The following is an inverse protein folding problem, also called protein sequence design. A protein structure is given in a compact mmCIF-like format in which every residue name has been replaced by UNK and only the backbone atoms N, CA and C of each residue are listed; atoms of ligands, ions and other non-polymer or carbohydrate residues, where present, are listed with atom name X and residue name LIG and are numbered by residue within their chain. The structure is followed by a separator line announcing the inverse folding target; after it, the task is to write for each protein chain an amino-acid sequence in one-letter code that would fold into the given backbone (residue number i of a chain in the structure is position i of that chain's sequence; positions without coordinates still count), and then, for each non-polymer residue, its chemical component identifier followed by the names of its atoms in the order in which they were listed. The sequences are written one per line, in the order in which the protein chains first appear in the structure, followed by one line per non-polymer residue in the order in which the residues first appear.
data_IF_717230613208
#
_entry.id   IF_717230613208
#
_cell.length_a   1.000
_cell.length_b   1.000
_cell.length_c   1.000
_cell.angle_alpha   90.00
_cell.angle_beta   90.00
_cell.angle_gamma   90.00
#
_symmetry.space_group_name_H-M   'P 1'
#
loop_
_entity.id
_entity.type
_entity.pdbx_description
1 polymer ?
#
# COMPACT_ATOMS: atom_id res chain seq x y z
N UNK A 1 -1.87 -9.25 -29.37
CA UNK A 1 -2.20 -10.51 -28.62
C UNK A 1 -1.75 -11.04 -27.65
N UNK A 2 0.11 -11.18 -27.14
CA UNK A 2 0.45 -11.39 -25.48
C UNK A 2 -0.17 -10.51 -24.42
N UNK A 3 -0.22 -9.58 -24.29
CA UNK A 3 -0.68 -8.51 -23.42
C UNK A 3 -2.40 -9.08 -23.23
N UNK A 4 -3.38 -9.28 -23.89
CA UNK A 4 -4.59 -9.25 -24.50
C UNK A 4 -4.89 -11.04 -23.55
N UNK A 5 -4.15 -12.05 -23.87
CA UNK A 5 -4.35 -13.52 -23.53
C UNK A 5 -3.93 -13.46 -21.82
N UNK A 6 -2.77 -12.46 -21.75
CA UNK A 6 -2.64 -12.97 -20.20
C UNK A 6 -3.69 -12.45 -18.97
N UNK A 7 -4.45 -10.96 -19.73
CA UNK A 7 -5.65 -10.81 -18.65
C UNK A 7 -6.72 -11.94 -18.76
N UNK A 8 -6.71 -12.27 -20.04
CA UNK A 8 -7.81 -13.69 -19.69
C UNK A 8 -7.90 -14.67 -18.82
N UNK A 9 -6.24 -14.90 -19.13
CA UNK A 9 -5.70 -15.91 -17.93
C UNK A 9 -5.37 -15.47 -16.66
N UNK A 10 -5.39 -14.48 -16.76
CA UNK A 10 -5.50 -13.63 -15.26
C UNK A 10 -6.87 -13.60 -14.39
N UNK A 11 -7.90 -13.18 -15.17
CA UNK A 11 -9.29 -13.23 -14.87
C UNK A 11 -10.12 -15.04 -14.61
N UNK A 12 -9.47 -15.82 -15.46
CA UNK A 12 -9.95 -16.93 -15.59
C UNK A 12 -9.15 -17.70 -14.11
N UNK A 13 -7.89 -17.59 -14.16
CA UNK A 13 -7.36 -17.84 -12.61
C UNK A 13 -7.98 -17.49 -11.62
N UNK A 14 -8.21 -16.08 -11.87
CA UNK A 14 -9.12 -15.56 -10.40
C UNK A 14 -10.50 -16.26 -9.83
N UNK A 15 -11.46 -16.11 -11.25
CA UNK A 15 -12.67 -16.90 -11.30
C UNK A 15 -12.44 -18.18 -10.62
N UNK A 16 -11.77 -19.14 -11.56
CA UNK A 16 -11.56 -20.60 -10.89
C UNK A 16 -11.30 -20.08 -9.59
N UNK A 17 -10.38 -19.43 -9.20
CA UNK A 17 -10.23 -19.27 -7.34
C UNK A 17 -11.75 -18.76 -6.75
N UNK A 18 -12.26 -18.54 -6.77
CA UNK A 18 -13.91 -17.89 -6.57
C UNK A 18 -14.77 -18.83 -6.63
N UNK A 19 -14.63 -19.90 -7.46
CA UNK A 19 -15.45 -20.65 -7.39
C UNK A 19 -15.25 -21.69 -6.13
N UNK A 20 -13.80 -21.52 -5.45
CA UNK A 20 -13.78 -22.92 -4.85
C UNK A 20 -14.26 -22.51 -3.46
N UNK A 21 -15.30 -23.66 -3.14
CA UNK A 21 -15.92 -23.10 -1.65
C UNK A 21 -14.93 -22.88 -0.84
N UNK A 22 -13.76 -23.18 -0.55
CA UNK A 22 -12.89 -22.88 0.57
C UNK A 22 -13.10 -21.55 1.14
N UNK A 23 -12.78 -20.67 -0.40
CA UNK A 23 -12.73 -19.37 -0.34
C UNK A 23 -13.76 -18.74 0.13
N UNK A 24 -15.27 -19.08 0.29
CA UNK A 24 -16.52 -18.61 1.01
C UNK A 24 -16.32 -18.98 2.87
N UNK A 25 -15.47 -19.44 2.97
CA UNK A 25 -14.83 -19.61 4.85
C UNK A 25 -14.28 -18.49 4.89
N UNK A 26 -13.83 -17.55 4.15
CA UNK A 26 -13.43 -16.22 4.49
C UNK A 26 -14.34 -15.14 3.70
N UNK A 27 -15.03 -14.48 4.42
CA UNK A 27 -15.93 -13.69 3.74
C UNK A 27 -14.76 -12.81 2.84
N UNK A 28 -13.47 -12.14 3.34
CA UNK A 28 -12.59 -10.85 3.22
C UNK A 28 -11.96 -11.42 2.32
N UNK A 29 -11.47 -12.96 1.92
CA UNK A 29 -10.65 -13.45 0.46
C UNK A 29 -11.81 -13.56 -0.42
N UNK A 30 -13.16 -13.84 -0.19
CA UNK A 30 -13.70 -13.62 -1.39
C UNK A 30 -14.32 -12.71 -1.85
N UNK A 31 -14.90 -11.75 -1.55
CA UNK A 31 -14.79 -10.04 -1.27
C UNK A 31 -13.24 -9.70 -2.37
N UNK A 32 -12.29 -9.56 -1.30
CA UNK A 32 -10.85 -9.52 -2.53
C UNK A 32 -10.85 -10.16 -4.14
N UNK A 33 -11.39 -11.20 -4.36
CA UNK A 33 -11.06 -11.65 -5.41
C UNK A 33 -12.44 -11.19 -6.68
N UNK A 34 -14.05 -10.92 -5.88
CA UNK A 34 -15.15 -10.58 -6.39
C UNK A 34 -14.24 -8.47 -6.88
N UNK A 35 -13.76 -8.40 -6.16
CA UNK A 35 -12.85 -7.13 -6.57
C UNK A 35 -12.18 -6.82 -7.87
N UNK A 36 -11.25 -7.73 -7.87
CA UNK A 36 -10.04 -7.77 -8.19
C UNK A 36 -10.44 -8.14 -9.80
N UNK A 37 -11.81 -9.29 -9.89
CA UNK A 37 -12.90 -9.58 -11.42
C UNK A 37 -13.42 -8.72 -11.67
N UNK A 38 -14.13 -7.49 -10.97
CA UNK A 38 -14.49 -6.34 -11.72
C UNK A 38 -13.24 -5.59 -12.11
N UNK A 39 -12.78 -5.37 -11.44
CA UNK A 39 -11.63 -4.65 -11.75
C UNK A 39 -10.76 -4.98 -13.54
N UNK A 40 -11.12 -6.65 -13.53
CA UNK A 40 -10.87 -6.87 -14.95
C UNK A 40 -11.82 -6.93 -16.18
N UNK A 41 -12.74 -6.74 -15.53
CA UNK A 41 -14.20 -7.04 -16.40
C UNK A 41 -14.14 -5.75 -17.79
N UNK A 42 -13.86 -4.20 -17.70
CA UNK A 42 -13.42 -3.63 -18.69
C UNK A 42 -12.49 -4.01 -19.67
N UNK A 43 -11.51 -4.65 -19.35
CA UNK A 43 -9.81 -4.94 -20.26
C UNK A 43 -11.00 -6.25 -21.02
N UNK A 44 -11.33 -7.16 -20.68
CA UNK A 44 -11.65 -8.17 -20.53
C UNK A 44 -13.23 -8.06 -21.65
N UNK A 45 -13.82 -7.17 -21.44
CA UNK A 45 -14.75 -6.25 -22.27
C UNK A 45 -14.57 -6.25 -23.45
N UNK A 46 -13.40 -5.25 -23.45
CA UNK A 46 -12.40 -4.62 -24.79
C UNK A 46 -12.27 -5.55 -25.20
N UNK A 47 -11.36 -6.58 -24.65
CA UNK A 47 -10.45 -7.62 -25.69
C UNK A 47 -11.76 -8.32 -26.35
N UNK A 48 -13.19 -8.79 -25.99
CA UNK A 48 -13.98 -9.36 -27.17
C UNK A 48 -14.37 -8.83 -28.15
N UNK A 49 -14.47 -7.06 -27.92
CA UNK A 49 -15.26 -6.34 -28.65
C UNK A 49 -13.71 -6.34 -30.24
N UNK A 50 -12.64 -6.59 -29.51
CA UNK A 50 -11.27 -6.71 -30.36
C UNK A 50 -11.09 -7.54 -31.14
N UNK A 51 -12.02 -8.93 -30.83
CA UNK A 51 -11.48 -10.38 -31.19
C UNK A 51 -12.74 -10.01 -32.37
N UNK A 52 -14.13 -9.81 -31.91
CA UNK A 52 -15.18 -9.47 -33.09
C UNK A 52 -14.49 -8.67 -34.47
N UNK A 53 -13.70 -7.22 -33.78
CA UNK A 53 -13.29 -6.82 -34.91
C UNK A 53 -12.40 -7.40 -35.83
N UNK A 54 -11.30 -8.21 -35.47
CA UNK A 54 -10.61 -8.78 -35.88
C UNK A 54 -11.56 -9.51 -36.76
N UNK A 55 -12.12 -10.11 -36.31
CA UNK A 55 -13.41 -11.02 -37.71
C UNK A 55 -13.73 -10.24 -38.56
N UNK A 56 -14.42 -9.18 -38.02
CA UNK A 56 -14.88 -8.72 -39.23
C UNK A 56 -14.11 -7.65 -40.56
N UNK A 57 -12.52 -7.53 -39.75
CA UNK A 57 -11.56 -6.88 -40.54
C UNK A 57 -11.03 -8.36 -41.60
N UNK A 58 -10.90 -9.69 -40.92
CA UNK A 58 -10.66 -11.01 -41.81
C UNK A 58 -11.23 -10.92 -43.20
N UNK A 59 -13.04 -11.09 -42.57
CA UNK A 59 -13.76 -11.23 -43.55
C UNK A 59 -13.90 -9.76 -44.90
N UNK A 60 -13.72 -8.79 -44.29
CA UNK A 60 -13.65 -7.58 -45.11
C UNK A 60 -12.73 -7.91 -45.93
N UNK A 61 -11.33 -8.60 -45.36
CA UNK A 61 -10.26 -8.43 -46.66
C UNK A 61 -10.42 -9.91 -47.23
N UNK A 62 -11.19 -10.56 -47.07
CA UNK A 62 -11.28 -11.85 -47.69
C UNK A 62 -12.54 -11.04 -48.92
N UNK A 63 -13.24 -10.40 -48.63
CA UNK A 63 -14.30 -9.92 -49.62
C UNK A 63 -13.99 -8.95 -50.55
N UNK A 64 -13.04 -8.08 -50.17
CA UNK A 64 -11.91 -7.31 -50.67
C UNK A 64 -11.07 -7.79 -51.78
N UNK A 65 -10.55 -9.27 -51.78
CA UNK A 65 -10.05 -9.66 -52.73
C UNK A 65 -10.51 -9.94 -54.13
N UNK A 66 -11.70 -10.51 -53.84
CA UNK A 66 -13.07 -10.93 -54.63
C UNK A 66 -13.33 -9.89 -55.21
N UNK A 67 -13.98 -8.73 -54.65
CA UNK A 67 -14.53 -7.26 -54.97
C UNK A 67 -13.64 -6.39 -54.22
N UNK A 68 -13.06 -5.26 -55.40
CA UNK A 68 -12.54 -3.94 -55.04
C UNK A 68 -13.28 -3.12 -54.19
N UNK A 69 -14.85 -3.11 -54.06
CA UNK A 69 -15.73 -2.47 -53.45
C UNK A 69 -15.62 -2.30 -51.69
N UNK A 70 -14.78 -3.83 -51.57
CA UNK A 70 -14.81 -3.34 -49.90
C UNK A 70 -13.37 -3.07 -49.53
N UNK A 71 -12.53 -2.78 -50.32
CA UNK A 71 -11.41 -2.34 -50.01
C UNK A 71 -11.42 -0.73 -49.04
N UNK A 72 -12.25 -0.08 -49.33
CA UNK A 72 -12.33 0.85 -48.13
C UNK A 72 -13.09 0.36 -46.93
N UNK A 73 -14.23 -0.50 -46.51
CA UNK A 73 -14.39 -0.77 -45.47
C UNK A 73 -13.48 -1.96 -44.88
N UNK A 74 -12.50 -2.56 -45.83
CA UNK A 74 -11.39 -3.48 -44.98
C UNK A 74 -9.72 -1.89 -44.14
N UNK A 75 -10.12 -1.16 -44.85
CA UNK A 75 -9.09 0.01 -44.33
C UNK A 75 -10.17 0.66 -43.34
N UNK A 76 -11.62 1.09 -43.57
CA UNK A 76 -11.95 1.76 -42.23
C UNK A 76 -11.90 0.38 -41.02
N UNK A 77 -11.81 -0.44 -40.76
CA UNK A 77 -11.83 -1.63 -39.66
C UNK A 77 -10.70 -1.99 -39.42
N UNK A 78 -9.46 -1.52 -40.65
CA UNK A 78 -8.15 -2.28 -40.44
C UNK A 78 -7.60 -0.38 -38.87
N UNK A 79 -7.80 0.61 -39.64
CA UNK A 79 -7.59 1.21 -38.80
C UNK A 79 -8.80 1.35 -37.21
N UNK A 80 -9.85 0.69 -37.12
CA UNK A 80 -10.61 1.21 -36.31
C UNK A 80 -9.86 -0.12 -34.96
N UNK A 81 -9.40 -1.16 -35.55
CA UNK A 81 -8.43 -1.88 -34.60
C UNK A 81 -7.52 -1.74 -34.41
N UNK A 82 -6.67 -0.75 -35.01
CA UNK A 82 -5.36 -0.65 -34.85
C UNK A 82 -5.35 0.29 -33.73
N UNK A 83 -6.63 1.72 -33.82
CA UNK A 83 -6.81 2.72 -32.71
C UNK A 83 -7.43 2.34 -31.76
N UNK A 84 -8.17 1.18 -31.18
CA UNK A 84 -8.25 0.20 -30.32
C UNK A 84 -7.59 -0.68 -29.58
N UNK A 85 -6.77 -0.99 -30.77
CA UNK A 85 -5.37 -1.88 -29.80
C UNK A 85 -4.69 -1.30 -28.76
N UNK A 86 -4.51 0.38 -29.60
CA UNK A 86 -3.51 1.14 -29.20
C UNK A 86 -3.72 1.83 -27.74
N UNK A 87 -5.11 1.95 -27.96
CA UNK A 87 -6.29 2.35 -26.43
C UNK A 87 -5.74 1.11 -25.61
N UNK A 88 -6.27 -0.05 -26.07
CA UNK A 88 -6.35 -0.82 -24.22
C UNK A 88 -4.80 -0.95 -24.22
N UNK A 89 -3.81 -1.34 -24.95
CA UNK A 89 -2.40 -1.19 -24.96
C UNK A 89 -1.88 -0.42 -23.74
N UNK A 90 -2.49 1.05 -23.80
CA UNK A 90 -2.01 2.37 -22.82
C UNK A 90 -2.51 2.02 -21.48
N UNK A 91 -3.75 1.39 -21.68
CA UNK A 91 -5.08 1.50 -20.36
C UNK A 91 -4.16 0.33 -20.16
N UNK A 92 -3.91 -0.57 -20.09
CA UNK A 92 -3.16 -1.85 -19.31
C UNK A 92 -1.91 -1.51 -19.51
N UNK A 93 -0.74 -0.92 -19.87
CA UNK A 93 0.32 -0.21 -19.05
C UNK A 93 0.28 0.46 -17.86
N UNK A 94 -0.74 1.30 -17.84
CA UNK A 94 -1.40 2.46 -16.80
C UNK A 94 -1.75 1.15 -15.56
N UNK A 95 -2.63 0.21 -15.65
CA UNK A 95 -3.10 -0.38 -14.84
C UNK A 95 -2.36 -0.80 -13.68
N UNK A 96 -2.76 -0.36 -12.62
CA UNK A 96 -1.77 -1.05 -10.77
C UNK A 96 -2.52 -2.20 -10.90
N UNK A 97 -2.23 -3.35 -10.46
CA UNK A 97 -1.93 -4.69 -10.12
C UNK A 97 -2.89 -4.32 -8.98
N UNK A 98 -2.62 -3.56 -7.73
CA UNK A 98 -3.19 -3.77 -6.60
C UNK A 98 -3.95 -2.78 -6.64
N UNK A 99 -4.53 -2.23 -7.18
CA UNK A 99 -5.43 -1.39 -7.26
C UNK A 99 -6.90 -1.73 -6.50
N UNK A 100 -7.25 -2.73 -6.85
CA UNK A 100 -8.31 -3.71 -6.50
C UNK A 100 -7.96 -4.01 -4.40
N UNK A 101 -7.00 -4.08 -4.00
CA UNK A 101 -6.21 -4.41 -2.74
C UNK A 101 -7.10 -3.23 -1.45
N UNK A 102 -7.00 -4.26 -0.54
CA UNK A 102 -7.14 -3.58 0.83
C UNK A 102 -5.92 -3.09 1.24
N UNK A 103 -5.31 -2.19 2.37
CA UNK A 103 -4.05 -1.31 2.62
C UNK A 103 -4.04 -1.68 4.06
N UNK A 104 -2.38 -2.16 4.34
CA UNK A 104 -2.16 -1.59 5.89
C UNK A 104 -1.11 -0.12 5.85
N UNK A 105 -1.83 0.36 6.23
CA UNK A 105 -1.33 1.74 6.68
C UNK A 105 -0.28 1.65 8.34
N UNK A 106 1.09 2.69 7.89
CA UNK A 106 1.57 2.31 9.00
C UNK A 106 2.12 3.83 9.20
N UNK A 107 1.73 4.60 10.48
CA UNK A 107 2.45 5.66 10.64
C UNK A 107 3.68 5.68 11.54
N UNK A 108 4.72 6.33 11.60
CA UNK A 108 6.33 6.00 12.10
C UNK A 108 6.76 7.46 12.31
N UNK A 109 6.24 7.93 13.96
CA UNK A 109 6.49 9.04 14.07
C UNK A 109 8.26 9.40 15.05
N UNK A 110 9.15 10.43 15.06
CA UNK A 110 9.95 10.30 16.09
C UNK A 110 9.31 10.99 16.97
N UNK A 111 10.38 11.25 18.12
CA UNK A 111 10.27 11.74 19.49
C UNK A 111 9.28 13.17 19.32
N UNK A 112 8.14 13.46 19.95
CA UNK A 112 7.33 14.41 19.79
C UNK A 112 6.48 14.66 18.95
N UNK A 113 6.38 13.74 17.88
CA UNK A 113 5.22 13.57 17.03
C UNK A 113 3.96 12.84 17.38
N UNK A 114 3.56 12.75 18.86
CA UNK A 114 2.45 11.94 19.20
C UNK A 114 1.29 12.62 18.02
N UNK A 115 1.25 13.91 18.63
CA UNK A 115 -0.46 14.24 18.12
C UNK A 115 -0.22 14.50 17.21
N UNK A 116 1.21 14.44 16.17
CA UNK A 116 0.96 14.42 14.91
C UNK A 116 0.64 12.88 14.10
N UNK A 117 0.99 11.78 14.36
CA UNK A 117 0.82 10.20 14.75
C UNK A 117 -0.94 10.21 14.52
N UNK A 118 -1.64 10.89 15.76
CA UNK A 118 -2.53 10.63 16.35
C UNK A 118 -4.02 11.67 15.00
N UNK A 119 -3.43 13.00 14.67
CA UNK A 119 -3.89 13.56 13.50
C UNK A 119 -4.21 13.08 12.66
N UNK A 120 -2.87 12.44 11.82
CA UNK A 120 -2.92 11.29 10.62
C UNK A 120 -3.56 10.40 11.02
N UNK A 121 -3.58 9.56 11.76
CA UNK A 121 -4.76 8.25 12.02
C UNK A 121 -5.79 8.99 12.27
N UNK A 122 -6.46 10.02 12.64
CA UNK A 122 -7.72 10.09 12.56
C UNK A 122 -7.91 10.86 11.11
N UNK A 123 -6.96 11.63 10.30
CA UNK A 123 -7.32 11.85 9.38
C UNK A 123 -7.69 10.53 8.28
N UNK A 124 -6.93 9.26 8.48
CA UNK A 124 -7.36 8.48 8.01
C UNK A 124 -8.71 7.40 8.01
N UNK A 125 -8.85 7.33 9.56
CA UNK A 125 -10.05 6.67 9.99
C UNK A 125 -11.02 7.57 9.57
N UNK A 126 -11.46 9.54 9.33
CA UNK A 126 -11.94 10.04 8.64
C UNK A 126 -12.62 10.07 7.10
N UNK A 127 -11.42 9.94 6.39
CA UNK A 127 -11.03 9.37 5.09
C UNK A 127 -11.81 7.89 4.37
N UNK A 128 -11.37 7.12 5.29
CA UNK A 128 -11.87 6.18 5.23
C UNK A 128 -12.97 5.87 5.31
N UNK A 129 -14.12 6.45 6.92
CA UNK A 129 -15.65 6.53 6.84
C UNK A 129 -16.27 7.36 5.42
N UNK A 130 -15.53 7.95 5.29
CA UNK A 130 -16.22 9.06 3.81
C UNK A 130 -16.27 8.39 2.77
N UNK A 131 -15.31 7.31 2.47
CA UNK A 131 -14.94 6.36 1.38
C UNK A 131 -15.93 5.19 1.88
N UNK A 132 -16.79 5.33 2.51
CA UNK A 132 -17.36 3.81 3.39
C UNK A 132 -16.58 2.74 3.41
N UNK A 133 -15.29 2.50 3.84
CA UNK A 133 -14.09 1.83 3.89
C UNK A 133 -14.24 1.70 5.32
N UNK A 134 -13.98 0.27 5.64
CA UNK A 134 -13.94 -0.04 7.15
C UNK A 134 -12.49 -0.10 7.64
N UNK A 135 -11.99 0.46 8.65
CA UNK A 135 -10.91 0.69 9.89
C UNK A 135 -10.70 -0.33 10.98
N UNK A 136 -9.71 -1.11 10.47
CA UNK A 136 -9.43 -2.02 12.00
C UNK A 136 -7.65 -1.86 12.61
N UNK A 137 -7.56 -1.09 14.05
CA UNK A 137 -6.65 -0.63 14.36
C UNK A 137 -5.71 -2.17 14.57
N UNK A 138 -4.99 -2.46 14.10
CA UNK A 138 -3.78 -3.81 14.45
C UNK A 138 -2.51 -3.44 15.36
N UNK A 139 -2.27 -1.99 15.62
CA UNK A 139 -1.55 -1.93 16.81
C UNK A 139 -1.38 -0.56 17.00
N UNK A 140 -1.71 0.03 18.76
CA UNK A 140 -0.42 1.14 18.65
C UNK A 140 0.64 1.00 19.40
N UNK A 141 1.63 1.21 18.61
CA UNK A 141 2.83 1.19 18.92
C UNK A 141 2.97 1.76 19.59
N UNK A 142 4.18 0.97 21.18
CA UNK A 142 4.53 2.02 22.03
C UNK A 142 5.73 3.02 21.86
N UNK A 143 5.99 4.19 22.05
CA UNK A 143 6.88 4.91 21.62
C UNK A 143 8.75 4.03 21.11
N UNK A 144 9.13 5.26 19.95
CA UNK A 144 8.58 5.90 19.73
C UNK A 144 7.45 6.20 18.44
N UNK A 145 6.67 7.02 18.64
CA UNK A 145 5.46 6.59 18.49
C UNK A 145 4.82 6.35 17.08
N UNK A 146 4.01 5.28 16.93
CA UNK A 146 2.95 4.29 15.65
C UNK A 146 1.83 4.54 15.85
N UNK A 147 1.34 4.39 14.65
CA UNK A 147 -0.14 3.42 14.44
C UNK A 147 -0.13 2.61 13.55
N UNK A 148 -0.72 1.54 13.04
CA UNK A 148 -0.88 0.19 12.34
C UNK A 148 -2.23 0.17 12.36
N UNK A 149 -2.96 0.37 11.28
CA UNK A 149 -3.90 0.37 10.64
C UNK A 149 -4.24 -0.48 9.57
N UNK A 150 -5.37 -1.42 9.65
CA UNK A 150 -6.00 -2.35 8.15
C UNK A 150 -6.95 -1.68 7.85
N UNK A 151 -6.71 -0.92 6.44
CA UNK A 151 -7.94 0.37 5.84
C UNK A 151 -8.74 -0.71 4.88
N UNK A 152 -9.87 -1.16 4.88
CA UNK A 152 -10.56 -2.41 3.92
C UNK A 152 -11.91 -1.87 2.93
N UNK A 153 -11.49 -1.98 1.94
CA UNK A 153 -12.76 -0.64 0.98
C UNK A 153 -13.96 -1.64 1.26
N UNK A 154 -14.95 -1.30 0.57
CA UNK A 154 -16.38 -1.62 0.35
C UNK A 154 -16.32 -2.77 -0.32
N UNK A 155 -17.70 -3.42 -0.67
CA UNK A 155 -18.00 -4.17 -1.89
C UNK A 155 -17.80 -4.53 -3.27
N UNK A 156 -17.92 -3.52 -3.71
CA UNK A 156 -18.15 -2.50 -4.56
C UNK A 156 -16.68 -1.20 -4.82
N UNK A 157 -16.55 -1.08 -6.42
CA UNK A 157 -15.43 0.34 -6.54
C UNK A 157 -14.01 -0.24 -6.08
N UNK A 158 -12.88 0.28 -6.69
CA UNK A 158 -11.44 0.37 -6.14
C UNK A 158 -11.30 0.10 -4.80
N UNK A 159 -10.50 -0.79 -4.92
CA UNK A 159 -9.66 -1.07 -3.41
C UNK A 159 -9.27 0.38 -2.51
N UNK A 160 -8.86 0.05 -1.33
CA UNK A 160 -8.12 1.39 -0.46
C UNK A 160 -7.02 1.32 -1.41
N UNK A 161 -6.50 0.90 -1.54
CA UNK A 161 -4.55 0.77 -2.24
C UNK A 161 -4.84 1.61 -3.37
N UNK A 162 -6.12 1.99 -4.46
CA UNK A 162 -6.12 2.85 -5.61
C UNK A 162 -5.93 4.36 -5.29
N UNK A 163 -6.53 4.87 -4.18
CA UNK A 163 -7.00 5.83 -3.26
C UNK A 163 -5.52 6.19 -2.41
N UNK A 164 -4.97 5.21 -1.62
CA UNK A 164 -4.17 5.17 -0.76
C UNK A 164 -2.85 5.36 -0.99
N UNK A 165 -2.38 4.75 -2.27
CA UNK A 165 -0.67 4.16 -2.80
C UNK A 165 -0.01 5.37 -2.88
N UNK A 166 -0.45 6.96 -2.94
CA UNK A 166 0.44 8.28 -3.26
C UNK A 166 0.92 8.73 -1.94
N UNK A 167 0.08 7.90 -0.72
CA UNK A 167 0.43 8.72 0.27
C UNK A 167 1.81 7.75 1.31
N UNK A 168 2.31 7.33 0.60
CA UNK A 168 3.85 6.97 0.96
C UNK A 168 5.00 7.37 0.75
N UNK A 169 5.50 7.93 2.14
CA UNK A 169 5.95 9.31 2.12
C UNK A 169 6.41 9.88 3.49
N UNK A 170 7.27 10.80 3.89
CA UNK A 170 7.41 11.97 4.88
C UNK A 170 5.95 12.97 4.89
N UNK A 171 5.58 13.12 5.87
CA UNK A 171 4.16 14.19 6.27
C UNK A 171 4.65 15.15 7.16
N UNK A 172 4.74 16.10 6.75
CA UNK A 172 5.13 17.23 7.50
C UNK A 172 3.92 18.20 8.43
N UNK A 173 4.01 18.33 9.55
CA UNK A 173 2.87 18.63 10.22
C UNK A 173 3.34 20.09 10.96
N UNK A 174 2.67 21.40 10.32
CA UNK A 174 3.09 22.46 10.68
C UNK A 174 2.27 22.74 12.31
N UNK A 175 2.40 22.78 13.22
CA UNK A 175 2.01 23.44 14.50
C UNK A 175 1.81 24.69 14.27
N UNK A 176 0.16 25.44 13.78
CA UNK A 176 0.02 26.83 14.07
C UNK A 176 -0.17 27.23 15.57
N UNK A 177 1.37 27.14 16.15
CA UNK A 177 1.45 27.74 17.45
C UNK A 177 1.98 29.37 16.82
N UNK A 178 1.24 30.36 16.92
CA UNK A 178 2.29 31.82 16.64
C UNK A 178 2.81 31.85 17.72
N UNK A 179 4.01 31.97 17.27
CA UNK A 179 4.96 32.54 18.35
C UNK A 179 4.40 33.43 19.36
N UNK A 180 4.49 33.10 20.50
CA UNK A 180 3.96 34.06 21.82
C UNK A 180 5.06 34.88 21.77
N UNK A 181 4.76 36.55 21.16
CA UNK A 181 5.58 37.62 20.69
C UNK A 181 6.61 37.25 21.63
N UNK A 182 8.09 36.57 21.29
CA UNK A 182 9.45 36.46 21.92
C UNK A 182 9.74 38.19 22.04
N UNK A 183 9.51 38.45 22.98
CA UNK A 183 9.56 40.29 23.14
C UNK A 183 11.80 40.17 23.17
N UNK A 184 11.83 41.50 22.44
CA UNK A 184 13.36 41.10 22.51
C UNK A 184 13.75 42.01 23.48
N UNK A 185 14.73 40.87 24.00
CA UNK A 185 15.50 41.53 25.38
C UNK A 185 15.65 40.85 26.41
N UNK A 186 16.34 39.41 26.75
CA UNK A 186 17.26 38.90 27.86
C UNK A 186 18.49 38.48 27.28
N UNK A 187 19.08 39.31 27.23
CA UNK A 187 21.07 38.65 27.49
C UNK A 187 20.74 38.16 28.22
N UNK A 188 21.46 36.72 29.21
CA UNK A 188 22.26 36.45 30.27
C UNK A 188 23.30 35.57 29.51
N UNK A 189 24.54 36.48 29.68
CA UNK A 189 25.76 35.92 29.62
C UNK A 189 26.20 35.13 30.82
N UNK A 190 26.99 34.18 30.66
CA UNK A 190 27.75 33.82 31.82
C UNK A 190 28.17 32.50 31.66
N UNK A 191 29.55 31.56 31.56
CA UNK A 191 29.78 31.02 32.70
C UNK A 191 29.75 29.46 32.88
N UNK A 192 30.38 28.92 32.56
CA UNK A 192 30.44 27.15 32.99
C UNK A 192 31.90 26.13 31.62
N UNK A 193 33.18 25.89 32.15
CA UNK A 193 34.12 25.90 31.49
C UNK A 193 33.90 24.42 30.68
N UNK A 194 35.01 23.81 29.84
CA UNK A 194 35.15 22.34 29.22
C UNK A 194 36.09 21.52 30.05
N UNK A 195 35.38 20.27 30.30
CA UNK A 195 36.00 18.93 30.87
C UNK A 195 36.14 18.19 29.50
N UNK A 196 37.40 17.46 29.50
CA UNK A 196 37.35 16.53 28.10
C UNK A 196 37.94 15.42 28.60
N UNK A 197 37.49 14.33 27.18
CA UNK A 197 37.82 13.30 26.95
C UNK A 197 37.20 12.24 27.33
N UNK A 198 36.80 11.02 27.11
CA UNK A 198 36.08 9.70 26.88
C UNK A 198 35.67 9.54 25.90
N UNK A 199 36.32 8.59 24.65
CA UNK A 199 36.03 8.03 23.37
C UNK A 199 35.95 6.33 24.01
N UNK A 200 34.60 5.98 23.00
CA UNK A 200 33.65 5.02 23.05
C UNK A 200 32.73 4.70 21.97
N UNK A 201 33.46 4.39 20.94
CA UNK A 201 32.08 4.45 19.74
C UNK A 201 31.57 3.19 19.60
N UNK A 202 30.57 3.24 20.04
CA UNK A 202 29.18 2.05 19.95
C UNK A 202 28.91 2.48 18.16
N UNK A 203 29.02 0.94 17.66
CA UNK A 203 28.41 0.53 16.02
C UNK A 203 27.25 -0.12 16.19
N UNK A 204 26.55 0.81 16.12
CA UNK A 204 24.96 0.57 16.54
C UNK A 204 23.87 1.45 15.87
N UNK A 205 23.57 1.39 14.51
CA UNK A 205 22.60 2.37 13.70
C UNK A 205 21.18 1.76 14.17
N UNK A 206 20.88 2.15 15.17
CA UNK A 206 19.48 3.07 15.73
C UNK A 206 18.61 3.63 14.83
N UNK A 207 17.28 3.84 15.14
CA UNK A 207 16.43 4.34 14.37
C UNK A 207 16.18 6.14 14.51
N UNK A 208 17.16 6.85 14.88
CA UNK A 208 16.67 7.58 15.10
C UNK A 208 16.75 9.29 14.63
N UNK A 209 15.51 10.10 14.84
CA UNK A 209 15.66 11.17 14.12
C UNK A 209 15.00 11.50 12.87
N UNK A 210 13.98 11.11 12.78
CA UNK A 210 12.85 11.27 11.23
C UNK A 210 12.87 13.10 11.43
N UNK A 211 13.71 14.00 11.67
CA UNK A 211 13.64 15.34 11.72
C UNK A 211 13.75 16.06 9.75
N UNK A 212 12.49 16.57 9.54
CA UNK A 212 12.59 17.35 8.61
C UNK A 212 13.91 18.23 8.33
N UNK A 213 13.81 18.92 6.81
CA UNK A 213 15.21 19.56 6.51
C UNK A 213 14.19 21.00 7.43
N UNK A 214 13.78 21.44 7.67
CA UNK A 214 13.43 22.68 8.86
C UNK A 214 13.17 22.53 10.07
N UNK A 215 13.75 21.53 10.98
CA UNK A 215 13.26 21.14 12.19
C UNK A 215 11.53 21.07 12.70
N UNK A 216 10.59 20.71 11.34
CA UNK A 216 9.77 20.51 11.64
C UNK A 216 9.63 19.24 12.03
N UNK A 217 8.41 18.43 12.71
CA UNK A 217 8.26 17.00 13.53
C UNK A 217 7.57 16.36 12.09
N UNK A 218 8.05 15.38 11.58
CA UNK A 218 7.72 14.56 10.39
C UNK A 218 6.56 13.08 10.80
N UNK A 219 6.17 12.98 10.13
CA UNK A 219 5.35 11.42 10.14
C UNK A 219 5.78 10.71 8.88
N UNK A 220 6.63 9.50 9.10
CA UNK A 220 6.54 9.04 7.88
C UNK A 220 5.44 7.88 7.79
N UNK A 221 4.15 8.01 6.35
CA UNK A 221 3.64 7.32 5.98
C UNK A 221 3.72 6.30 4.74
N UNK A 222 3.57 4.47 5.50
CA UNK A 222 4.16 3.80 4.65
C UNK A 222 2.61 2.85 4.58
N UNK A 223 2.44 2.86 3.44
CA UNK A 223 1.11 1.99 2.47
C UNK A 223 1.52 1.01 1.93
N UNK A 224 1.13 -0.17 2.26
CA UNK A 224 1.21 -1.59 2.03
C UNK A 224 -0.11 -2.36 1.22
N UNK A 225 -0.19 -2.67 -0.03
CA UNK A 225 -1.81 -3.58 -0.22
C UNK A 225 -1.50 -4.94 0.71
N UNK A 226 -2.26 -5.44 1.03
CA UNK A 226 -2.46 -6.74 1.93
C UNK A 226 -2.85 -7.77 1.37
N UNK A 227 -1.68 -7.84 0.73
CA UNK A 227 -1.11 -9.08 0.23
C UNK A 227 -0.20 -10.12 0.71
N UNK A 228 -0.50 -11.14 0.27
CA UNK A 228 0.50 -12.29 0.83
C UNK A 228 2.08 -12.24 -0.28
N UNK A 229 3.05 -12.55 0.30
CA UNK A 229 4.32 -13.00 -0.94
C UNK A 229 4.02 -13.96 -1.52
N UNK A 230 4.61 -14.11 -2.91
CA UNK A 230 4.23 -15.38 -3.73
C UNK A 230 5.21 -16.65 -3.36
N UNK A 231 6.10 -16.44 -2.54
CA UNK A 231 7.38 -17.41 -1.84
C UNK A 231 6.13 -17.94 -0.19
N UNK A 232 6.05 -19.26 -0.44
CA UNK A 232 4.91 -19.49 1.00
C UNK A 232 5.85 -19.07 1.93
N UNK A 233 5.34 -18.00 3.30
CA UNK A 233 6.30 -18.03 4.41
C UNK A 233 5.51 -20.10 5.27
N UNK A 234 7.31 -20.12 5.56
CA UNK A 234 6.90 -21.34 6.64
C UNK A 234 6.86 -20.96 7.83
N UNK A 235 6.20 -21.40 8.74
CA UNK A 235 5.97 -21.36 10.32
C UNK A 235 7.20 -21.48 10.60
N UNK A 236 8.44 -22.16 10.34
CA UNK A 236 9.35 -22.37 10.72
C UNK A 236 10.85 -21.33 10.53
N UNK A 237 10.11 -20.62 9.48
CA UNK A 237 10.67 -19.04 8.92
C UNK A 237 10.51 -17.96 10.12
N UNK A 238 10.06 -17.79 10.54
CA UNK A 238 8.95 -17.16 11.80
C UNK A 238 9.72 -17.32 13.30
N UNK A 239 10.04 -16.43 13.41
CA UNK A 239 10.54 -16.61 15.07
C UNK A 239 9.27 -15.59 15.93
N UNK A 240 9.24 -15.93 17.13
CA UNK A 240 7.66 -15.33 17.91
C UNK A 240 8.85 -14.89 19.08
N UNK A 241 8.85 -13.85 19.25
CA UNK A 241 9.42 -13.13 20.82
C UNK A 241 8.05 -12.83 21.41
N UNK A 242 7.98 -12.87 22.63
CA UNK A 242 7.17 -12.34 23.52
C UNK A 242 7.81 -11.18 24.49
N UNK A 243 7.28 -10.07 24.35
CA UNK A 243 7.87 -8.61 24.50
C UNK A 243 7.02 -8.54 26.14
N UNK A 244 8.04 -8.42 27.76
CA UNK A 244 7.00 -8.55 28.68
C UNK A 244 6.48 -6.98 28.44
N UNK A 245 5.47 -6.78 28.74
CA UNK A 245 4.53 -5.98 28.93
C UNK A 245 5.07 -5.36 30.78
N UNK A 246 5.29 -4.11 31.21
CA UNK A 246 5.38 -3.95 32.58
C UNK A 246 4.50 -4.16 33.00
N UNK A 247 3.02 -4.72 32.97
CA UNK A 247 2.13 -4.34 33.60
C UNK A 247 1.39 -5.63 33.38
N UNK A 248 0.91 -6.59 35.16
CA UNK A 248 0.58 -7.85 35.24
C UNK A 248 -0.75 -8.25 34.80
N UNK A 249 -1.22 -7.63 33.55
CA UNK A 249 -2.61 -7.93 32.92
C UNK A 249 -2.89 -7.10 31.81
N UNK A 250 -1.34 -6.55 31.17
CA UNK A 250 -1.24 -5.88 30.18
C UNK A 250 -1.18 -6.76 28.61
N UNK A 251 -1.47 -5.85 27.73
CA UNK A 251 -1.97 -6.45 26.30
C UNK A 251 -0.80 -7.36 26.07
N UNK A 252 -0.84 -8.52 25.25
CA UNK A 252 -0.10 -9.39 24.66
C UNK A 252 0.78 -8.97 23.65
N UNK A 253 2.27 -8.54 24.11
CA UNK A 253 3.35 -7.92 23.10
C UNK A 253 4.05 -9.31 22.13
N UNK A 254 3.78 -9.19 20.79
CA UNK A 254 3.83 -10.20 20.19
C UNK A 254 5.41 -9.65 19.28
N UNK A 255 6.56 -9.71 19.47
CA UNK A 255 7.02 -9.35 17.75
C UNK A 255 7.38 -10.60 17.35
N UNK A 256 7.40 -10.54 15.73
CA UNK A 256 7.17 -11.38 14.54
C UNK A 256 8.53 -10.86 14.10
N UNK A 257 9.43 -12.50 14.30
CA UNK A 257 10.50 -11.99 13.24
C UNK A 257 10.69 -12.75 11.58
N UNK A 258 10.49 -12.33 10.26
CA UNK A 258 10.83 -13.44 9.96
C UNK A 258 12.39 -14.05 9.04
N UNK A 259 13.21 -15.23 9.74
CA UNK A 259 14.19 -15.11 9.44
C UNK A 259 14.94 -14.76 8.38
N UNK A 260 14.48 -15.61 7.01
CA UNK A 260 15.23 -14.87 6.02
C UNK A 260 15.33 -13.61 5.53
N UNK A 261 14.49 -12.79 5.91
CA UNK A 261 14.50 -11.43 4.95
C UNK A 261 15.08 -10.55 6.43
N UNK A 262 14.75 -10.83 7.78
CA UNK A 262 15.02 -9.95 9.03
C UNK A 262 13.93 -9.00 8.94
N UNK A 263 12.80 -9.09 8.41
CA UNK A 263 11.56 -8.40 8.28
C UNK A 263 10.60 -8.86 9.70
N UNK A 264 10.47 -7.79 10.46
CA UNK A 264 9.76 -7.66 11.88
C UNK A 264 8.63 -6.85 11.92
N UNK A 265 7.63 -7.21 13.13
CA UNK A 265 6.59 -6.64 13.25
C UNK A 265 5.83 -6.67 14.55
N UNK A 266 5.45 -6.11 15.21
CA UNK A 266 4.86 -6.03 16.46
C UNK A 266 2.99 -6.48 16.27
N UNK A 267 2.63 -7.31 16.96
CA UNK A 267 1.10 -6.98 17.56
C UNK A 267 1.08 -7.42 18.83
N UNK A 268 -0.09 -6.25 19.08
CA UNK A 268 -0.30 -6.09 20.21
C UNK A 268 -1.84 -6.04 20.48
N UNK A 269 -2.25 -6.59 21.65
CA UNK A 269 -4.03 -7.26 22.02
C UNK A 269 -4.09 -7.58 23.29
N UNK A 270 -4.79 -7.72 23.89
CA UNK A 270 -5.57 -8.54 25.39
C UNK A 270 -5.71 -9.97 25.04
N UNK A 271 -5.98 -10.40 23.41
CA UNK A 271 -5.96 -11.63 22.90
C UNK A 271 -4.85 -11.71 22.08
N UNK A 272 -4.16 -13.06 22.91
CA UNK A 272 -3.04 -13.50 21.89
C UNK A 272 -3.12 -14.03 20.70
N UNK A 273 -4.20 -14.49 20.22
CA UNK A 273 -4.85 -15.16 19.22
C UNK A 273 -4.94 -13.73 17.79
N UNK A 274 -5.76 -12.52 18.63
CA UNK A 274 -5.88 -11.57 17.90
C UNK A 274 -4.47 -10.78 17.43
N UNK A 275 -3.61 -10.78 18.52
CA UNK A 275 -1.86 -10.65 18.46
C UNK A 275 -1.75 -11.21 17.52
N UNK A 276 -1.55 -12.48 17.05
CA UNK A 276 -0.75 -13.21 15.73
C UNK A 276 -1.09 -13.09 14.62
N UNK A 277 -2.80 -12.97 14.74
CA UNK A 277 -3.70 -12.68 13.31
C UNK A 277 -3.02 -11.07 12.99
N UNK A 278 -3.09 -9.99 13.68
CA UNK A 278 -2.49 -8.83 13.28
C UNK A 278 -1.15 -8.18 12.66
N UNK A 279 -0.39 -9.21 14.14
CA UNK A 279 1.04 -9.42 13.40
C UNK A 279 1.48 -9.75 12.50
N UNK A 280 0.57 -10.97 12.05
CA UNK A 280 0.83 -12.01 10.27
C UNK A 280 0.03 -11.21 9.46
N UNK A 281 -0.62 -10.16 9.33
CA UNK A 281 -1.40 -9.25 8.36
C UNK A 281 -0.16 -8.68 8.44
N UNK A 282 0.49 -7.53 9.04
CA UNK A 282 1.90 -6.66 8.67
C UNK A 282 2.76 -7.22 8.18
N UNK A 283 2.93 -8.54 8.55
CA UNK A 283 4.02 -9.21 7.85
C UNK A 283 4.58 -9.44 6.64
N UNK A 284 3.24 -10.17 6.57
CA UNK A 284 2.80 -10.84 5.37
C UNK A 284 3.10 -9.80 3.89
N UNK A 285 2.30 -8.34 4.55
CA UNK A 285 2.24 -7.22 3.43
C UNK A 285 3.58 -6.62 3.16
N UNK A 286 4.72 -6.87 4.39
CA UNK A 286 5.80 -6.36 4.27
C UNK A 286 6.87 -7.08 3.37
N UNK A 287 6.61 -8.81 3.84
CA UNK A 287 7.07 -9.83 2.92
C UNK A 287 7.02 -9.24 1.58
N UNK A 288 5.47 -9.23 0.98
CA UNK A 288 5.19 -9.39 -0.55
C UNK A 288 5.42 -7.81 -0.86
N UNK A 289 5.45 -6.55 -0.39
CA UNK A 289 6.86 -5.34 -0.46
C UNK A 289 8.03 -5.63 -1.04
N UNK A 290 8.62 -6.23 0.04
CA UNK A 290 10.09 -6.99 0.05
C UNK A 290 10.40 -7.68 -1.30
N UNK A 291 9.69 -8.84 -1.63
CA UNK A 291 9.93 -9.82 -2.80
C UNK A 291 9.36 -8.55 -4.00
N UNK A 292 8.65 -7.92 -3.90
CA UNK A 292 7.81 -6.77 -4.77
C UNK A 292 9.31 -6.81 -5.99
N UNK A 293 9.63 -6.95 -7.09
CA UNK A 293 10.79 -6.48 -7.67
C UNK A 293 10.35 -5.41 -8.52
N UNK A 294 11.49 -4.50 -9.36
CA UNK A 294 11.58 -3.22 -9.58
C UNK A 294 10.36 -3.67 -10.88
N UNK A 295 10.23 -4.14 -11.35
CA UNK A 295 9.22 -4.08 -12.60
C UNK A 295 7.66 -4.18 -12.31
N UNK A 296 7.11 -4.57 -11.05
CA UNK A 296 6.16 -4.22 -10.52
C UNK A 296 5.33 -3.16 -10.41
N UNK A 297 4.40 -2.87 -11.03
CA UNK A 297 3.83 -1.37 -11.34
C UNK A 297 3.57 -0.72 -10.25
N UNK A 298 2.71 -1.43 -8.81
CA UNK A 298 2.80 -1.11 -7.45
C UNK A 298 4.33 -0.35 -6.98
N UNK A 299 5.44 -0.82 -7.16
CA UNK A 299 6.73 -0.71 -6.42
C UNK A 299 6.65 0.41 -6.52
N UNK A 300 6.52 1.49 -7.68
CA UNK A 300 7.04 3.10 -7.49
C UNK A 300 6.44 3.61 -6.20
N UNK A 301 5.52 3.09 -6.22
CA UNK A 301 4.52 3.90 -4.73
C UNK A 301 5.13 3.37 -3.26
N UNK A 302 6.16 2.38 -3.64
CA UNK A 302 6.28 1.66 -1.98
C UNK A 302 7.67 2.19 -1.72
N UNK A 303 8.66 3.10 -3.21
CA UNK A 303 9.89 3.32 -2.58
C UNK A 303 9.59 4.69 -2.05
N UNK A 304 8.35 5.65 -1.71
CA UNK A 304 8.52 6.76 -1.88
C UNK A 304 8.65 7.33 -0.42
N UNK A 305 9.32 6.18 0.63
CA UNK A 305 9.03 6.15 1.95
C UNK A 305 10.31 7.46 2.61
N UNK A 306 10.99 8.22 1.89
CA UNK A 306 12.05 9.45 2.25
C UNK A 306 11.54 10.68 1.62
N UNK A 307 10.81 10.54 0.49
CA UNK A 307 10.26 12.03 -0.40
C UNK A 307 8.91 12.67 0.61
N UNK A 308 9.13 14.11 0.45
CA UNK A 308 7.83 14.82 1.37
C UNK A 308 7.28 14.67 0.30
N UNK A 309 5.45 14.24 0.41
CA UNK A 309 4.44 14.20 0.43
C UNK A 309 3.70 15.35 0.27
N UNK A 310 3.58 15.21 1.36
CA UNK A 310 1.91 16.56 1.82
C UNK A 310 2.41 17.21 3.07
N UNK A 311 2.03 18.29 3.14
CA UNK A 311 2.25 19.16 4.34
C UNK A 311 0.73 18.96 4.62
N UNK A 312 0.09 18.99 6.25
CA UNK A 312 -0.88 18.54 6.31
C UNK A 312 -0.94 19.74 7.92
N UNK A 313 -2.06 20.99 7.30
CA UNK A 313 -2.19 21.67 8.80
C UNK A 313 -3.19 21.06 9.32
N UNK A 314 -2.74 20.74 10.28
CA UNK A 314 -4.17 20.90 11.54
C UNK A 314 -4.29 21.45 12.39
N UNK A 315 -5.91 22.19 12.43
CA UNK A 315 -6.43 23.42 13.37
C UNK A 315 -6.64 22.57 14.44
#
# INVERSE_FOLDING_TARGET
MDGLDAIMDEYAVLRARLDDPAVHRDWRRARRLRRALEALEPYRAETGRLRALHDDLRDARGFAAADPAWTSEAGRLGREVAAREARLARALAARDPCDPCDVIVRLDGGEGAERHVRALADHYRRYARDAGWHVEDLACAPPPHGAIMAITAGETGPGAWAGLKRDNGLHAVRTSSTPASREPGSVRTGGGDPAPGGTGADPGGGPDRAVGPDGETVVRVTVRPELRPRAAVRPQDIRIDLLCTRQPDGPGDLLFTHLPTGVSCRGVDSQHRRAREHAMRVLLAELWAAEAGPDHLSVRYLRHADHPVAHHTFV
#
